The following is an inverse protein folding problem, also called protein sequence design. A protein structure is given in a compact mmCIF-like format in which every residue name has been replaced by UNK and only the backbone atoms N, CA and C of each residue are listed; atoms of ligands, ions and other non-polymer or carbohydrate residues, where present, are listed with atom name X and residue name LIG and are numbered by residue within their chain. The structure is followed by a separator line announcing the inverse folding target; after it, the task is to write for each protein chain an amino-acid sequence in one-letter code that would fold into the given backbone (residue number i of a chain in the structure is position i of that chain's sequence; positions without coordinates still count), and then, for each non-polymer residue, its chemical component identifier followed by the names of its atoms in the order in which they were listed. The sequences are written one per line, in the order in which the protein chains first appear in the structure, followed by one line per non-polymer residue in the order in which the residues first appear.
data_IF_686031046286
#
_entry.id   IF_686031046286
#
_cell.length_a   1.000
_cell.length_b   1.000
_cell.length_c   1.000
_cell.angle_alpha   90.00
_cell.angle_beta   90.00
_cell.angle_gamma   90.00
#
_symmetry.space_group_name_H-M   'P 1'
#
loop_
_entity.id
_entity.type
_entity.pdbx_description
1 polymer ?
#
# COMPACT_ATOMS: atom_id res chain seq x y z
N UNK A 1 6.52 52.30 34.88
CA UNK A 1 6.92 51.46 35.34
C UNK A 1 6.53 50.47 34.26
N UNK A 2 7.21 50.26 33.34
CA UNK A 2 6.52 49.69 31.53
C UNK A 2 6.19 48.60 31.65
N UNK A 3 5.17 47.65 31.17
CA UNK A 3 4.41 46.85 30.63
C UNK A 3 5.02 45.53 30.25
N UNK A 4 5.05 44.78 30.51
CA UNK A 4 5.87 43.28 29.59
C UNK A 4 4.70 42.57 29.28
N UNK A 5 4.66 42.75 27.95
CA UNK A 5 3.85 41.88 27.33
C UNK A 5 4.27 40.25 26.63
N UNK A 6 4.03 39.57 26.75
CA UNK A 6 4.32 38.18 26.27
C UNK A 6 4.14 38.04 24.74
N UNK A 7 5.68 37.68 24.48
CA UNK A 7 5.24 36.80 23.11
C UNK A 7 5.48 36.04 22.75
N UNK A 8 5.09 34.38 23.12
CA UNK A 8 5.55 32.98 22.26
C UNK A 8 5.14 33.26 20.79
N UNK A 9 6.14 33.25 20.24
CA UNK A 9 6.10 33.36 18.65
C UNK A 9 6.53 31.70 18.49
N UNK A 10 5.19 31.15 17.69
CA UNK A 10 5.57 30.29 16.82
C UNK A 10 5.68 30.65 15.39
N UNK A 11 7.17 30.56 14.70
CA UNK A 11 7.75 30.29 13.87
C UNK A 11 6.61 29.64 13.08
N UNK A 12 5.44 30.23 12.15
CA UNK A 12 5.08 29.49 10.92
C UNK A 12 5.86 29.32 9.68
N UNK A 13 6.36 28.20 9.76
CA UNK A 13 7.13 27.83 8.25
C UNK A 13 6.66 28.31 7.13
N UNK A 14 6.89 29.36 6.07
CA UNK A 14 6.35 29.94 4.88
C UNK A 14 6.50 28.93 3.77
N UNK A 15 4.57 28.54 3.62
CA UNK A 15 4.63 27.99 2.30
C UNK A 15 5.36 28.31 1.10
N UNK A 16 5.22 27.28 0.11
CA UNK A 16 6.11 27.83 -1.46
C UNK A 16 5.88 29.03 -2.00
N UNK A 17 4.62 29.00 -1.68
CA UNK A 17 4.01 30.60 -2.40
C UNK A 17 4.48 31.64 -1.71
N UNK A 18 4.76 32.00 -0.26
CA UNK A 18 5.23 33.43 0.49
C UNK A 18 6.29 33.17 -0.27
N UNK A 19 7.14 32.25 -0.07
CA UNK A 19 8.55 32.60 -0.58
C UNK A 19 8.88 32.63 -1.86
N UNK A 20 8.17 32.01 -2.96
CA UNK A 20 8.25 33.06 -4.24
C UNK A 20 7.47 34.04 -4.25
N UNK A 21 6.01 34.43 -3.34
CA UNK A 21 6.18 36.08 -3.74
C UNK A 21 7.25 36.90 -3.23
N UNK A 22 7.70 36.26 -2.11
CA UNK A 22 8.74 37.45 -0.96
C UNK A 22 9.77 37.30 -1.85
N UNK A 23 10.46 36.11 -2.74
CA UNK A 23 11.39 36.40 -3.75
C UNK A 23 11.47 37.46 -4.79
N UNK A 24 10.29 37.33 -5.83
CA UNK A 24 9.73 37.70 -6.66
C UNK A 24 9.44 39.49 -5.94
N UNK A 25 9.17 39.92 -5.01
CA UNK A 25 8.77 41.02 -4.13
C UNK A 25 10.78 41.94 -3.90
N UNK A 26 11.18 41.31 -3.69
CA UNK A 26 12.83 41.25 -3.00
C UNK A 26 13.76 41.29 -4.35
N UNK A 27 13.61 41.37 -5.13
CA UNK A 27 14.11 41.35 -6.35
C UNK A 27 15.92 40.64 -6.19
N UNK A 28 16.41 39.72 -5.29
CA UNK A 28 17.47 39.45 -4.86
C UNK A 28 17.44 37.98 -5.03
N UNK A 29 17.93 37.27 -6.04
CA UNK A 29 18.52 36.15 -6.18
C UNK A 29 20.43 35.85 -5.84
N UNK A 30 20.92 36.12 -4.46
CA UNK A 30 22.20 35.82 -4.01
C UNK A 30 22.45 34.61 -4.89
N UNK A 31 23.09 34.87 -5.48
CA UNK A 31 23.60 33.14 -6.57
C UNK A 31 24.39 32.24 -6.02
N UNK A 32 24.56 32.31 -4.79
CA UNK A 32 25.64 31.47 -3.80
C UNK A 32 24.65 29.92 -3.71
N UNK A 33 23.31 30.25 -3.61
CA UNK A 33 22.06 29.02 -3.60
C UNK A 33 22.19 28.23 -4.66
N UNK A 34 22.98 28.25 -5.90
CA UNK A 34 21.92 27.77 -7.40
C UNK A 34 22.43 25.97 -6.96
N UNK A 35 23.71 25.73 -6.79
CA UNK A 35 23.71 24.19 -6.18
C UNK A 35 23.12 23.64 -5.69
N UNK A 36 22.96 24.22 -4.13
CA UNK A 36 22.10 23.79 -2.98
C UNK A 36 20.80 23.55 -3.68
N UNK A 37 19.79 24.33 -4.02
CA UNK A 37 18.75 25.15 -4.40
C UNK A 37 17.96 23.44 -5.23
N UNK A 38 18.78 22.64 -6.08
CA UNK A 38 17.81 21.75 -6.84
C UNK A 38 18.18 20.26 -5.68
N UNK A 39 19.02 20.39 -4.58
CA UNK A 39 19.24 19.15 -3.66
C UNK A 39 18.32 19.24 -2.46
N UNK A 40 17.86 20.63 -2.44
CA UNK A 40 17.07 21.16 -1.05
C UNK A 40 15.82 20.90 -1.46
N UNK A 41 15.62 21.32 -2.80
CA UNK A 41 14.07 21.65 -3.65
C UNK A 41 13.81 19.61 -3.55
N UNK A 42 14.60 19.16 -4.40
CA UNK A 42 14.54 17.20 -4.30
C UNK A 42 14.41 16.97 -3.42
N UNK A 43 15.18 17.07 -2.12
CA UNK A 43 14.90 16.61 -1.08
C UNK A 43 13.48 17.43 -0.10
N UNK A 44 13.00 18.71 -0.27
CA UNK A 44 11.70 18.84 0.05
C UNK A 44 10.49 18.63 -0.96
N UNK A 45 10.41 18.12 -2.34
CA UNK A 45 9.93 17.29 -2.70
C UNK A 45 9.47 15.71 -2.48
N UNK A 46 10.13 15.21 -2.17
CA UNK A 46 10.33 13.69 -1.24
C UNK A 46 9.67 13.71 0.06
N UNK A 47 9.96 15.10 0.58
CA UNK A 47 9.13 15.43 1.99
C UNK A 47 7.91 15.53 1.90
N UNK A 48 7.43 16.37 0.55
CA UNK A 48 6.06 17.05 0.25
C UNK A 48 5.33 15.88 -0.62
N UNK A 49 5.65 14.85 -0.81
CA UNK A 49 4.37 13.97 -1.58
C UNK A 49 3.46 13.33 -0.68
N UNK A 50 2.64 14.00 -0.82
CA UNK A 50 1.25 13.60 -0.08
C UNK A 50 0.68 12.36 -0.81
N UNK A 51 0.08 11.44 -0.34
CA UNK A 51 0.08 9.88 -0.92
C UNK A 51 -1.13 9.61 -0.26
N UNK A 52 -2.68 9.26 -1.30
CA UNK A 52 -3.40 8.89 -1.14
C UNK A 52 -3.70 7.72 0.09
N UNK A 53 -4.30 7.96 1.34
CA UNK A 53 -4.31 6.40 2.18
C UNK A 53 -5.24 5.33 1.02
N UNK A 54 -4.56 4.16 1.52
CA UNK A 54 -5.04 2.87 0.62
C UNK A 54 -6.28 2.96 1.14
N UNK A 55 -7.58 2.53 -0.04
CA UNK A 55 -9.03 2.66 0.35
C UNK A 55 -9.15 1.42 1.17
N UNK A 56 -9.98 1.49 2.28
CA UNK A 56 -10.50 0.68 2.93
C UNK A 56 -11.83 -0.62 2.43
N UNK A 57 -11.25 -1.56 2.90
CA UNK A 57 -12.57 -2.59 2.83
C UNK A 57 -12.75 -3.35 3.85
N UNK A 58 -13.82 -4.17 3.75
CA UNK A 58 -14.27 -4.44 5.00
C UNK A 58 -13.51 -6.23 4.98
N UNK A 59 -13.11 -6.56 6.49
CA UNK A 59 -12.34 -7.71 7.14
C UNK A 59 -12.55 -8.62 6.63
N UNK A 60 -14.23 -9.05 6.34
CA UNK A 60 -15.12 -10.24 6.10
C UNK A 60 -14.86 -11.16 7.15
N UNK A 61 -15.71 -12.54 7.53
CA UNK A 61 -15.57 -13.15 8.39
C UNK A 61 -14.94 -14.49 8.81
N UNK A 62 -13.78 -14.38 7.69
CA UNK A 62 -12.75 -15.49 7.62
C UNK A 62 -11.53 -15.18 8.11
N UNK A 63 -11.35 -13.91 9.14
CA UNK A 63 -10.46 -13.53 9.69
C UNK A 63 -9.82 -14.44 10.76
N UNK A 64 -8.28 -14.74 10.79
CA UNK A 64 -7.99 -15.79 11.94
C UNK A 64 -6.41 -14.81 12.23
N UNK A 65 -6.51 -14.49 13.96
CA UNK A 65 -5.14 -14.09 14.52
C UNK A 65 -4.17 -14.97 14.55
N UNK A 66 -3.00 -14.80 14.80
CA UNK A 66 -1.89 -15.52 15.09
C UNK A 66 -1.65 -16.46 13.76
N UNK A 67 -1.91 -15.85 12.63
CA UNK A 67 -1.33 -16.28 11.39
C UNK A 67 -0.08 -16.58 11.83
N UNK A 68 0.91 -17.45 11.19
CA UNK A 68 2.04 -18.12 10.76
C UNK A 68 2.82 -16.87 10.33
N UNK A 69 4.70 -16.64 11.20
CA UNK A 69 5.23 -15.89 10.42
C UNK A 69 5.78 -16.10 9.01
N UNK A 70 5.51 -16.31 8.09
CA UNK A 70 6.13 -17.14 6.27
C UNK A 70 5.73 -16.01 5.66
N UNK A 71 6.89 -15.99 4.62
CA UNK A 71 6.99 -15.44 3.21
C UNK A 71 6.69 -16.31 2.17
N UNK A 72 6.00 -17.60 2.61
CA UNK A 72 5.50 -18.83 1.97
C UNK A 72 4.62 -19.52 2.13
N UNK A 73 3.56 -19.08 1.33
CA UNK A 73 1.96 -19.63 1.67
C UNK A 73 1.63 -21.06 0.88
N UNK A 74 2.18 -20.95 0.19
CA UNK A 74 1.94 -21.98 -0.97
C UNK A 74 3.23 -23.39 -0.73
N UNK A 75 2.65 -24.25 -0.42
CA UNK A 75 3.66 -25.49 -0.71
C UNK A 75 3.92 -26.56 -2.46
N UNK A 76 5.18 -26.84 -2.17
CA UNK A 76 5.40 -27.66 -3.35
C UNK A 76 4.45 -28.81 -3.98
N UNK A 77 3.50 -28.94 -5.32
CA UNK A 77 2.89 -29.21 -5.61
C UNK A 77 0.84 -28.59 -5.03
N UNK A 78 1.07 -27.76 -4.65
CA UNK A 78 -0.14 -26.84 -4.07
C UNK A 78 -0.79 -26.53 -5.90
N UNK A 79 -1.92 -27.24 -6.21
CA UNK A 79 -2.68 -26.76 -7.48
C UNK A 79 -2.92 -25.12 -7.44
N UNK A 80 -3.47 -24.87 -8.71
CA UNK A 80 -3.08 -22.81 -9.21
C UNK A 80 -2.03 -22.67 -9.20
N UNK A 81 -2.27 -21.54 -9.94
CA UNK A 81 -1.25 -20.50 -10.95
C UNK A 81 -0.54 -20.19 -9.80
N UNK A 82 0.77 -20.35 -9.65
CA UNK A 82 1.96 -19.59 -8.99
C UNK A 82 1.63 -18.16 -9.14
N UNK A 83 1.66 -17.84 -7.73
CA UNK A 83 1.38 -16.14 -7.55
C UNK A 83 2.86 -15.68 -6.16
N UNK A 84 3.24 -14.53 -6.88
CA UNK A 84 4.24 -14.02 -6.43
C UNK A 84 3.94 -12.69 -6.09
N UNK A 85 3.49 -12.24 -4.65
CA UNK A 85 2.79 -10.95 -4.40
C UNK A 85 3.94 -10.21 -3.61
N UNK A 86 3.82 -8.28 -3.80
CA UNK A 86 5.79 -7.75 -3.00
C UNK A 86 4.45 -6.68 -3.17
N UNK A 87 5.12 -5.89 -2.34
CA UNK A 87 4.14 -4.24 -2.36
C UNK A 87 5.86 -3.54 -1.02
N UNK A 88 5.43 -2.34 -0.96
CA UNK A 88 5.73 -1.22 0.26
C UNK A 88 5.01 -0.73 0.98
N UNK A 89 5.02 -0.21 2.14
CA UNK A 89 4.37 0.23 3.46
C UNK A 89 4.83 1.71 3.17
N UNK A 90 3.91 2.68 3.08
CA UNK A 90 4.15 4.10 3.42
C UNK A 90 3.39 4.58 3.89
N UNK A 91 3.73 6.30 4.18
CA UNK A 91 2.59 7.04 5.17
C UNK A 91 2.08 7.75 4.53
N UNK A 92 0.68 8.82 4.31
CA UNK A 92 0.33 9.74 3.77
C UNK A 92 1.37 10.94 3.26
N UNK A 93 2.78 11.38 3.95
CA UNK A 93 3.67 12.16 3.35
C UNK A 93 4.54 11.11 2.62
N UNK A 94 4.69 10.29 2.33
CA UNK A 94 5.38 9.61 1.21
C UNK A 94 6.55 8.68 1.89
N UNK A 95 6.53 8.87 3.14
CA UNK A 95 7.37 8.28 4.38
C UNK A 95 7.16 6.99 4.12
N UNK A 96 8.22 5.79 3.81
CA UNK A 96 8.18 4.67 4.01
C UNK A 96 8.32 3.90 5.58
N UNK A 97 7.54 3.41 5.63
CA UNK A 97 6.87 2.60 7.36
C UNK A 97 7.94 1.30 7.34
N UNK A 98 8.79 1.35 8.29
CA UNK A 98 9.78 0.16 8.04
C UNK A 98 8.79 -0.44 9.50
N UNK A 99 9.15 -1.99 9.74
CA UNK A 99 8.88 -2.81 10.52
C UNK A 99 6.90 -2.98 11.00
N UNK A 100 6.50 -2.22 9.91
CA UNK A 100 4.95 -2.33 9.50
C UNK A 100 4.81 -3.92 9.53
N UNK A 101 3.22 -3.87 10.34
CA UNK A 101 2.77 -5.89 10.48
C UNK A 101 2.18 -5.80 9.35
N UNK A 102 2.18 -6.75 8.16
CA UNK A 102 0.83 -6.98 7.30
C UNK A 102 0.41 -8.55 7.48
N UNK A 103 -1.08 -8.39 7.41
CA UNK A 103 -1.31 -9.61 7.84
C UNK A 103 -1.89 -10.14 6.19
N UNK A 104 -1.98 -11.33 5.65
CA UNK A 104 -2.76 -11.40 4.69
C UNK A 104 -3.51 -12.83 4.92
N UNK A 105 -4.93 -12.96 4.41
CA UNK A 105 -5.46 -13.85 4.12
C UNK A 105 -5.63 -13.84 2.94
N UNK A 106 -6.40 -15.78 2.26
CA UNK A 106 -7.25 -15.51 1.26
C UNK A 106 -7.43 -17.01 0.98
N UNK A 107 -7.93 -17.13 0.19
CA UNK A 107 -8.69 -18.78 -0.51
C UNK A 107 -7.48 -19.17 -1.06
N UNK A 108 -7.60 -20.98 -1.23
CA UNK A 108 -6.99 -21.35 -2.13
C UNK A 108 -7.67 -21.14 -3.93
N UNK A 109 -7.13 -21.67 -4.73
CA UNK A 109 -7.49 -21.48 -6.22
C UNK A 109 -8.19 -21.98 -6.49
N UNK A 110 -9.58 -22.44 -4.99
CA UNK A 110 -10.82 -23.35 -5.83
C UNK A 110 -11.98 -22.54 -4.83
N UNK A 111 -11.41 -21.46 -4.14
CA UNK A 111 -12.13 -20.25 -3.63
C UNK A 111 -12.23 -20.83 -1.72
N UNK A 112 -11.79 -21.92 -1.82
CA UNK A 112 -12.02 -22.22 0.01
C UNK A 112 -10.98 -21.90 1.09
N UNK A 113 -11.30 -21.45 2.03
CA UNK A 113 -10.39 -21.40 3.37
C UNK A 113 -10.71 -22.05 3.68
N UNK A 114 -8.73 -22.08 4.48
CA UNK A 114 -8.59 -23.15 5.29
C UNK A 114 -9.52 -22.48 6.74
N UNK A 115 -10.61 -23.46 7.10
CA UNK A 115 -11.32 -22.91 8.32
C UNK A 115 -10.48 -23.60 9.31
N UNK A 116 -9.43 -24.36 9.35
CA UNK A 116 -8.96 -25.34 10.53
C UNK A 116 -7.86 -24.38 10.85
N UNK A 117 -6.78 -24.73 9.50
CA UNK A 117 -5.32 -24.10 9.66
C UNK A 117 -5.08 -22.92 9.33
N UNK A 118 -4.49 -22.25 8.98
CA UNK A 118 -3.71 -21.69 8.78
C UNK A 118 -3.26 -21.60 6.81
N UNK A 119 -3.27 -22.30 6.30
CA UNK A 119 -3.00 -22.69 4.85
C UNK A 119 -3.24 -21.21 3.70
N UNK A 120 -2.68 -20.48 2.80
CA UNK A 120 -3.39 -19.39 2.57
C UNK A 120 -3.19 -18.14 3.49
N UNK A 121 -2.38 -17.86 4.83
CA UNK A 121 -2.50 -16.84 6.03
C UNK A 121 -0.92 -16.80 6.26
N UNK A 122 -0.79 -14.91 6.56
CA UNK A 122 0.51 -15.18 7.15
C UNK A 122 0.50 -13.81 7.57
N UNK A 123 1.44 -13.70 8.99
CA UNK A 123 2.01 -12.13 9.36
C UNK A 123 3.08 -11.98 8.73
N UNK A 124 3.20 -10.65 8.07
CA UNK A 124 4.79 -10.12 7.40
C UNK A 124 4.95 -9.16 8.76
N UNK A 125 6.57 -8.71 8.17
CA UNK A 125 7.19 -7.69 9.07
C UNK A 125 8.04 -7.45 8.01
N UNK A 126 7.60 -5.97 7.53
CA UNK A 126 8.21 -4.99 6.61
C UNK A 126 9.85 -5.00 6.58
N UNK A 127 10.40 -5.14 5.90
CA UNK A 127 11.87 -4.34 6.02
C UNK A 127 12.33 -3.35 6.64
N UNK A 128 13.55 -2.73 6.51
CA UNK A 128 13.85 -1.83 7.12
C UNK A 128 13.66 -0.51 6.07
N UNK A 129 13.37 -1.06 4.59
CA UNK A 129 12.83 0.15 3.99
C UNK A 129 11.49 -0.14 3.42
N UNK A 130 10.33 -0.79 4.73
CA UNK A 130 9.13 -0.74 4.37
C UNK A 130 8.51 -1.95 3.73
N UNK A 131 9.34 -2.73 2.90
CA UNK A 131 9.18 -3.97 2.09
C UNK A 131 8.40 -5.17 2.40
N UNK A 132 7.48 -5.46 1.50
CA UNK A 132 6.88 -6.80 2.27
C UNK A 132 6.55 -8.11 0.80
N UNK A 133 7.42 -9.17 0.98
CA UNK A 133 6.60 -10.01 -0.17
C UNK A 133 6.60 -11.92 0.26
N UNK A 134 5.41 -12.26 -0.48
CA UNK A 134 5.11 -13.60 -0.55
C UNK A 134 4.61 -14.01 -1.60
N UNK A 135 4.97 -15.76 -1.27
CA UNK A 135 4.26 -16.13 -2.51
C UNK A 135 3.53 -17.40 -1.83
N UNK A 136 2.25 -17.04 -3.51
CA UNK A 136 0.65 -17.99 -2.72
C UNK A 136 0.62 -18.62 -4.20
N UNK A 137 -0.89 -18.97 -3.65
CA UNK A 137 -1.13 -19.15 -5.14
C UNK A 137 -2.35 -17.80 -5.90
N UNK A 138 -2.54 -18.07 -7.09
CA UNK A 138 -4.12 -16.82 -7.50
C UNK A 138 -5.25 -17.63 -6.32
N UNK A 139 -5.50 -16.65 -6.07
CA UNK A 139 -6.82 -17.19 -4.64
C UNK A 139 -8.20 -17.38 -6.12
N UNK A 140 -9.27 -18.45 -6.11
CA UNK A 140 -10.46 -18.83 -6.43
C UNK A 140 -11.58 -17.70 -5.98
N UNK A 141 -12.76 -17.31 -6.51
CA UNK A 141 -13.70 -16.99 -6.57
C UNK A 141 -14.02 -17.97 -6.06
N UNK A 142 -15.50 -17.17 -4.71
CA UNK A 142 -16.31 -18.47 -3.39
C UNK A 142 -17.46 -17.40 -3.91
N UNK A 143 -18.15 -17.96 -2.89
CA UNK A 143 -19.79 -17.50 -3.17
C UNK A 143 -19.79 -16.22 -2.06
N UNK A 144 -20.74 -15.69 -2.75
CA UNK A 144 -20.86 -13.95 -1.93
C UNK A 144 -20.11 -12.99 -2.44
N UNK A 145 -18.56 -13.21 -3.17
CA UNK A 145 -17.66 -12.56 -3.24
C UNK A 145 -17.55 -12.31 -5.10
N UNK A 146 -17.56 -11.32 -5.63
CA UNK A 146 -17.66 -11.26 -7.13
C UNK A 146 -16.37 -11.08 -7.79
N UNK A 147 -15.68 -10.53 -6.97
CA UNK A 147 -14.01 -11.00 -7.71
C UNK A 147 -13.12 -11.58 -6.70
N UNK A 148 -11.74 -12.22 -7.65
CA UNK A 148 -10.99 -12.73 -6.56
C UNK A 148 -10.27 -11.60 -5.85
N UNK A 149 -9.72 -11.92 -4.23
CA UNK A 149 -8.83 -10.86 -3.71
C UNK A 149 -7.98 -11.63 -2.56
N UNK A 150 -7.12 -10.93 -2.22
CA UNK A 150 -6.30 -11.48 -1.00
C UNK A 150 -6.36 -10.23 -0.27
N UNK A 151 -7.05 -10.68 1.35
CA UNK A 151 -7.19 -9.69 2.25
C UNK A 151 -5.70 -9.05 3.04
N UNK A 152 -6.22 -7.89 3.35
CA UNK A 152 -4.76 -7.27 3.91
C UNK A 152 -5.37 -6.83 5.40
N UNK A 153 -4.77 -7.11 6.43
CA UNK A 153 -4.93 -6.29 7.91
C UNK A 153 -3.01 -5.35 8.11
N UNK A 154 -3.07 -4.32 8.07
CA UNK A 154 -2.10 -3.84 7.82
C UNK A 154 -1.39 -2.75 9.52
N UNK A 155 -0.58 -2.74 10.07
CA UNK A 155 -0.24 -1.73 11.08
C UNK A 155 0.69 -1.76 11.56
N UNK A 156 1.04 -0.40 12.09
CA UNK A 156 2.62 0.24 12.35
C UNK A 156 2.42 1.26 13.39
N UNK A 157 3.37 1.28 14.66
CA UNK A 157 2.96 2.45 15.45
C UNK A 157 3.19 3.97 15.18
N UNK A 158 2.19 4.57 15.70
CA UNK A 158 1.88 5.76 15.31
C UNK A 158 1.19 5.92 14.37
N UNK A 159 0.44 4.83 13.67
CA UNK A 159 -0.61 5.03 12.76
C UNK A 159 -1.95 4.42 12.76
N UNK A 160 -2.47 4.48 12.32
CA UNK A 160 -4.24 3.92 11.82
C UNK A 160 -3.48 2.33 11.48
N UNK A 161 -4.59 1.42 12.19
CA UNK A 161 -4.46 -0.07 11.41
C UNK A 161 -5.59 0.19 10.10
N UNK A 162 -4.87 -0.74 8.77
CA UNK A 162 -5.96 -0.61 8.09
C UNK A 162 -6.09 -1.86 7.18
N UNK A 163 -7.56 -1.79 7.23
CA UNK A 163 -8.31 -3.24 7.02
C UNK A 163 -8.32 -2.44 5.55
N UNK A 164 -7.85 -3.95 4.56
CA UNK A 164 -8.09 -3.49 2.78
C UNK A 164 -8.11 -4.61 1.98
N UNK A 165 -8.08 -4.64 0.56
CA UNK A 165 -8.01 -6.12 -0.16
C UNK A 165 -7.74 -5.38 -1.72
N UNK A 166 -6.51 -6.82 -1.85
CA UNK A 166 -6.27 -6.16 -3.27
C UNK A 166 -6.59 -7.45 -3.82
N UNK A 167 -7.01 -7.02 -5.11
CA UNK A 167 -8.22 -7.60 -6.66
C UNK A 167 -7.10 -7.62 -7.43
N UNK A 168 -7.48 -8.48 -8.70
CA UNK A 168 -6.86 -8.18 -9.71
C UNK A 168 -6.92 -8.01 -10.71
N UNK A 169 -6.35 -7.07 -12.25
CA UNK A 169 -7.07 -6.61 -13.24
C UNK A 169 -7.39 -7.71 -14.37
N UNK A 170 -6.94 -9.12 -13.80
CA UNK A 170 -7.24 -10.35 -14.86
C UNK A 170 -8.72 -10.44 -14.52
N UNK A 171 -9.29 -10.13 -13.71
CA UNK A 171 -10.21 -11.11 -12.79
C UNK A 171 -11.37 -11.03 -14.19
N UNK A 172 -12.07 -12.04 -14.33
CA UNK A 172 -13.09 -12.33 -15.81
C UNK A 172 -14.37 -11.18 -15.54
N UNK A 173 -14.69 -10.83 -14.43
CA UNK A 173 -15.93 -9.84 -14.05
C UNK A 173 -15.35 -8.50 -14.71
N UNK A 174 -14.10 -7.85 -14.97
CA UNK A 174 -13.63 -6.65 -15.38
C UNK A 174 -13.92 -7.21 -17.15
N UNK A 175 -14.57 -8.01 -17.73
CA UNK A 175 -14.57 -7.66 -19.24
C UNK A 175 -13.17 -7.49 -19.72
N UNK A 176 -12.05 -7.63 -19.57
CA UNK A 176 -10.33 -7.03 -20.01
C UNK A 176 -10.54 -5.55 -20.18
N UNK A 177 -11.66 -4.97 -19.40
CA UNK A 177 -11.53 -3.67 -18.96
C UNK A 177 -12.01 -2.43 -17.27
N UNK A 178 -10.80 -2.87 -16.56
CA UNK A 178 -11.05 -2.98 -14.98
C UNK A 178 -11.11 -1.32 -15.17
N UNK A 179 -10.70 -0.56 -15.60
CA UNK A 179 -10.76 1.01 -15.33
C UNK A 179 -12.08 1.82 -15.44
N UNK A 180 -13.12 0.82 -16.81
CA UNK A 180 -14.40 1.41 -16.44
C UNK A 180 -15.44 0.01 -15.67
N UNK A 181 -14.75 -1.59 -15.57
CA UNK A 181 -15.59 -2.13 -14.87
C UNK A 181 -15.35 -2.44 -13.48
N UNK A 182 -14.79 -1.85 -12.38
CA UNK A 182 -14.40 -2.33 -11.00
C UNK A 182 -15.44 -1.97 -10.44
N UNK A 183 -16.13 -1.32 -10.80
CA UNK A 183 -17.18 -1.37 -9.92
C UNK A 183 -18.34 -2.00 -9.79
N UNK A 184 -18.53 -3.01 -10.95
CA UNK A 184 -18.85 -4.36 -10.62
C UNK A 184 -18.80 -5.16 -9.64
N UNK A 185 -17.53 -5.18 -9.21
CA UNK A 185 -18.11 -5.49 -7.67
C UNK A 185 -17.98 -4.39 -6.77
N UNK A 186 -19.11 -4.89 -6.24
CA UNK A 186 -19.65 -3.09 -5.25
C UNK A 186 -18.91 -3.15 -4.21
N UNK A 187 -18.17 -3.74 -3.33
CA UNK A 187 -16.65 -3.78 -2.46
C UNK A 187 -16.09 -2.89 -3.14
N UNK A 188 -15.41 -3.10 -4.41
CA UNK A 188 -14.33 -2.47 -4.98
C UNK A 188 -14.41 -0.37 -4.88
N UNK A 189 -14.45 -0.03 -3.74
CA UNK A 189 -14.84 1.57 -3.99
C UNK A 189 -13.63 2.74 -4.39
N UNK A 190 -12.29 1.76 -5.00
CA UNK A 190 -11.50 2.50 -6.14
C UNK A 190 -11.00 1.42 -6.71
N UNK A 191 -10.31 2.27 -7.49
CA UNK A 191 -9.99 1.46 -9.33
C UNK A 191 -8.19 1.20 -8.10
N UNK A 192 -7.51 1.80 -7.37
CA UNK A 192 -6.28 1.84 -6.90
C UNK A 192 -6.23 0.50 -6.18
N UNK A 193 -7.21 -0.39 -5.79
CA UNK A 193 -7.58 -1.85 -5.26
C UNK A 193 -7.24 -2.85 -6.04
N UNK A 194 -7.50 -2.73 -7.56
CA UNK A 194 -7.23 -3.78 -8.95
C UNK A 194 -5.74 -3.38 -9.16
N UNK A 195 -5.25 -4.37 -9.10
CA UNK A 195 -4.21 -4.13 -9.96
C UNK A 195 -3.38 -4.85 -10.91
N UNK A 196 -2.26 -4.56 -12.08
CA UNK A 196 -1.96 -5.54 -12.91
C UNK A 196 -1.21 -6.70 -12.35
N UNK A 197 -1.49 -8.05 -13.57
CA UNK A 197 -1.04 -9.09 -13.02
C UNK A 197 -0.09 -9.33 -14.38
N UNK A 198 1.39 -9.69 -13.32
CA UNK A 198 2.13 -9.88 -14.76
C UNK A 198 2.98 -11.10 -14.96
N UNK A 199 2.53 -11.89 -15.86
CA UNK A 199 2.81 -13.63 -16.47
C UNK A 199 4.29 -13.54 -16.33
N UNK A 200 5.24 -14.52 -16.26
CA UNK A 200 6.47 -14.43 -16.37
C UNK A 200 6.55 -16.19 -16.47
N UNK A 201 8.04 -16.52 -16.98
CA UNK A 201 8.52 -17.64 -16.47
C UNK A 201 8.62 -18.49 -17.85
N UNK A 202 8.73 -20.16 -17.91
CA UNK A 202 8.87 -20.86 -19.53
C UNK A 202 7.25 -21.17 -19.09
N UNK A 203 6.98 -21.71 -19.93
CA UNK A 203 5.57 -22.35 -20.61
C UNK A 203 5.29 -23.97 -19.01
N UNK A 204 6.33 -24.29 -18.86
CA UNK A 204 6.54 -25.26 -17.74
C UNK A 204 6.39 -25.05 -16.28
N UNK A 205 6.70 -23.89 -16.31
CA UNK A 205 6.61 -22.82 -14.86
C UNK A 205 6.03 -21.82 -15.20
N UNK A 206 4.99 -21.36 -15.50
CA UNK A 206 4.65 -20.05 -15.61
C UNK A 206 4.40 -19.56 -13.98
N UNK A 207 4.82 -18.14 -13.50
CA UNK A 207 5.03 -17.63 -12.30
C UNK A 207 3.89 -16.30 -12.60
N UNK A 208 2.96 -16.07 -12.31
CA UNK A 208 2.15 -14.82 -11.62
C UNK A 208 3.15 -13.88 -10.61
N UNK A 209 3.01 -12.80 -11.16
CA UNK A 209 3.45 -11.64 -10.22
C UNK A 209 2.38 -10.52 -9.86
N UNK A 210 2.41 -9.56 -8.54
CA UNK A 210 1.59 -8.45 -8.33
C UNK A 210 1.83 -7.71 -7.26
N UNK A 211 1.88 -6.35 -7.55
CA UNK A 211 2.55 -5.13 -6.68
C UNK A 211 1.65 -4.80 -5.87
N UNK A 212 1.46 -4.65 -4.77
CA UNK A 212 0.37 -3.73 -3.63
C UNK A 212 1.12 -3.05 -2.79
N UNK A 213 1.14 -1.72 -2.81
CA UNK A 213 1.71 -0.45 -2.27
C UNK A 213 0.44 -0.10 -1.16
N UNK A 214 1.08 0.37 0.05
CA UNK A 214 0.19 0.59 1.28
C UNK A 214 0.38 1.90 1.63
N UNK A 215 -0.59 2.60 2.25
CA UNK A 215 -0.53 3.69 2.67
C UNK A 215 -1.19 3.89 4.03
N UNK A 216 -1.15 3.94 4.93
CA UNK A 216 -1.37 3.98 6.06
C UNK A 216 -1.38 5.57 6.71
N UNK A 217 -2.79 5.88 7.25
CA UNK A 217 -2.57 6.97 7.58
C UNK A 217 -1.92 6.98 9.18
N UNK A 218 -1.21 8.24 9.29
CA UNK A 218 -0.69 8.38 10.44
C UNK A 218 -1.74 8.58 12.00
N UNK A 219 -1.97 8.57 12.71
CA UNK A 219 -2.59 8.89 14.62
C UNK A 219 -2.58 10.52 14.55
#
# INVERSE_FOLDING_TARGET
MVSAVDCRTMTSALSRREILAKCAALGSLTVAASILLPTVLSAWEEKEKSRIPTPWNELGPFYKRRAPRTSTLRVSGDPGLPLTVSGQVFDTRGQRVPNATVEVWQTDHLGHYDINGYRYRSTLICDDSGKYAFDSVMPGHYPQRVCQHIHYLASAEGHKPLTTQLYFATDPVFEGDPDKNFRRDPLIGSRDLVRPVSIGGDPKSILASVAFEIVLERL
#
